data_IF_094078874934
#
_entry.id   IF_094078874934
#
_cell.length_a   1.000
_cell.length_b   1.000
_cell.length_c   1.000
_cell.angle_alpha   90.00
_cell.angle_beta   90.00
_cell.angle_gamma   90.00
#
_symmetry.space_group_name_H-M   'P 1'
#
loop_
_entity.id
_entity.type
_entity.pdbx_description
1 polymer ?
#
# COMPACT_ATOMS: atom_id res chain seq x y z
N UNK A 1 -3.22 70.50 -23.95
CA UNK A 1 -2.96 69.32 -22.83
C UNK A 1 -3.72 68.23 -22.62
N UNK A 2 -3.57 67.24 -23.93
CA UNK A 2 -4.24 66.09 -24.15
C UNK A 2 -3.35 64.92 -24.08
N UNK A 3 -3.55 64.16 -23.09
CA UNK A 3 -2.89 62.72 -22.79
C UNK A 3 -3.71 61.85 -23.90
N UNK A 4 -2.73 60.91 -24.64
CA UNK A 4 -2.94 59.93 -25.20
C UNK A 4 -3.19 58.66 -24.30
N UNK A 5 -4.55 57.68 -24.61
CA UNK A 5 -4.70 56.55 -23.45
C UNK A 5 -4.19 55.54 -24.17
N UNK A 6 -3.19 55.38 -23.62
CA UNK A 6 -2.01 53.57 -24.36
C UNK A 6 -3.03 52.43 -24.00
N UNK A 7 -3.27 51.85 -24.74
CA UNK A 7 -3.81 50.39 -24.64
C UNK A 7 -2.65 49.09 -24.02
N UNK A 8 -2.61 48.73 -22.82
CA UNK A 8 -2.07 48.00 -22.75
C UNK A 8 -2.56 46.36 -22.63
N UNK A 9 -2.24 45.64 -23.64
CA UNK A 9 -2.49 44.34 -24.05
C UNK A 9 -1.96 43.23 -23.07
N UNK A 10 -2.47 42.64 -22.21
CA UNK A 10 -2.39 41.74 -21.26
C UNK A 10 -2.21 40.90 -21.75
N UNK A 11 -0.99 39.96 -22.02
CA UNK A 11 -1.03 38.28 -22.59
C UNK A 11 -1.04 38.03 -21.66
N UNK A 12 -2.01 36.96 -21.17
CA UNK A 12 -2.16 35.83 -20.44
C UNK A 12 -1.27 35.03 -21.21
N UNK A 13 0.01 34.57 -20.28
CA UNK A 13 0.68 33.27 -20.74
C UNK A 13 -0.35 32.05 -19.78
N UNK A 14 -0.62 31.36 -20.74
CA UNK A 14 -1.52 30.35 -19.84
C UNK A 14 -0.26 29.07 -19.27
N UNK A 15 -0.03 29.70 -18.31
CA UNK A 15 1.16 28.70 -17.81
C UNK A 15 0.23 26.87 -17.73
N UNK A 16 0.78 26.02 -18.75
CA UNK A 16 0.38 24.41 -18.92
C UNK A 16 0.72 24.32 -17.44
N UNK A 17 -0.09 23.97 -16.36
CA UNK A 17 0.17 22.68 -15.77
C UNK A 17 0.41 21.19 -16.72
N UNK A 18 1.89 20.81 -16.93
CA UNK A 18 2.63 20.08 -16.59
C UNK A 18 1.87 18.66 -15.74
N UNK A 19 1.31 17.76 -16.54
CA UNK A 19 0.57 16.84 -15.73
C UNK A 19 1.88 15.88 -15.67
N UNK A 20 2.72 16.02 -14.89
CA UNK A 20 4.31 15.11 -14.11
C UNK A 20 3.32 13.54 -14.62
N UNK A 21 3.41 12.73 -15.39
CA UNK A 21 3.34 11.38 -15.64
C UNK A 21 3.91 10.61 -14.71
N UNK A 22 3.45 9.89 -13.88
CA UNK A 22 3.53 9.56 -12.48
C UNK A 22 5.15 8.45 -12.52
N UNK A 23 6.13 8.49 -13.27
CA UNK A 23 6.91 7.67 -13.24
C UNK A 23 7.66 7.08 -12.01
N UNK A 24 6.87 6.55 -11.02
CA UNK A 24 7.73 6.05 -9.62
C UNK A 24 6.72 4.75 -9.30
N UNK A 25 6.74 3.51 -9.93
CA UNK A 25 7.38 2.75 -8.72
C UNK A 25 8.20 1.44 -9.19
N UNK A 26 8.90 1.80 -9.69
CA UNK A 26 9.81 0.43 -10.50
C UNK A 26 11.34 0.26 -9.77
N UNK A 27 11.61 1.54 -8.97
CA UNK A 27 12.74 1.30 -8.02
C UNK A 27 12.18 0.44 -6.75
N UNK A 28 13.08 0.04 -6.55
CA UNK A 28 13.30 -0.35 -4.61
C UNK A 28 13.79 0.32 -3.81
N UNK A 29 14.13 1.04 -4.08
CA UNK A 29 14.78 2.04 -3.46
C UNK A 29 13.96 3.18 -2.96
N UNK A 30 12.97 3.89 -4.00
CA UNK A 30 11.68 4.15 -3.95
C UNK A 30 10.96 3.55 -2.53
N UNK A 31 10.10 2.24 -2.92
CA UNK A 31 9.75 1.63 -1.89
C UNK A 31 10.07 1.47 -0.33
N UNK A 32 11.72 1.19 -0.29
CA UNK A 32 12.39 1.64 0.85
C UNK A 32 12.09 2.98 1.43
N UNK A 33 12.69 3.94 0.86
CA UNK A 33 12.59 5.63 1.17
C UNK A 33 10.42 5.88 1.62
N UNK A 34 9.58 5.27 0.72
CA UNK A 34 7.89 5.18 1.10
C UNK A 34 7.65 4.72 2.73
N UNK A 35 8.45 3.62 2.81
CA UNK A 35 8.25 3.07 3.69
C UNK A 35 9.09 3.53 5.06
N UNK A 36 10.02 3.80 4.83
CA UNK A 36 10.68 4.44 5.75
C UNK A 36 10.03 5.89 6.10
N UNK A 37 9.76 7.05 5.33
CA UNK A 37 9.14 7.99 5.24
C UNK A 37 7.13 8.04 6.03
N UNK A 38 7.23 6.70 6.42
CA UNK A 38 5.91 6.60 6.92
C UNK A 38 5.91 5.73 7.89
N UNK A 39 7.37 5.41 8.48
CA UNK A 39 7.71 4.98 9.59
C UNK A 39 7.06 3.52 9.71
N UNK A 40 6.98 2.82 8.93
CA UNK A 40 6.31 1.53 8.99
C UNK A 40 7.16 0.24 9.41
N UNK A 41 8.33 0.44 8.92
CA UNK A 41 9.56 -0.27 9.84
C UNK A 41 10.03 -0.21 11.34
N UNK A 42 9.99 0.96 11.99
CA UNK A 42 9.60 1.06 13.20
C UNK A 42 8.67 0.92 14.22
N UNK A 43 7.50 0.84 13.34
CA UNK A 43 5.95 0.64 13.65
C UNK A 43 5.47 -0.65 13.70
N UNK A 44 6.43 -1.53 13.16
CA UNK A 44 5.74 -3.01 12.94
C UNK A 44 7.42 -3.91 13.13
N UNK A 45 8.27 -2.86 14.03
CA UNK A 45 9.55 -3.77 14.39
C UNK A 45 10.38 -4.16 13.72
N UNK A 46 10.37 -4.07 12.34
CA UNK A 46 10.71 -4.78 11.05
C UNK A 46 12.31 -3.90 10.47
N UNK A 47 12.88 -5.33 10.24
CA UNK A 47 14.31 -4.39 9.27
C UNK A 47 13.92 -4.77 7.48
N UNK A 48 13.38 -3.63 6.91
CA UNK A 48 12.83 -3.39 5.69
C UNK A 48 14.12 -3.11 4.47
N UNK A 49 14.48 -4.24 3.76
CA UNK A 49 15.28 -3.82 2.73
C UNK A 49 14.59 -4.74 1.40
N UNK A 50 13.66 -4.34 0.93
CA UNK A 50 12.83 -4.83 -0.44
C UNK A 50 14.28 -5.41 -1.72
N UNK A 51 13.95 -6.49 -1.89
CA UNK A 51 15.15 -7.00 -2.84
C UNK A 51 14.23 -7.74 -4.02
N UNK A 52 12.78 -6.81 -3.82
CA UNK A 52 11.86 -7.62 -5.52
C UNK A 52 10.58 -6.63 -4.89
N UNK A 53 9.71 -6.54 -6.29
CA UNK A 53 8.80 -5.73 -5.89
C UNK A 53 7.17 -6.36 -5.76
N UNK A 54 6.75 -5.98 -4.86
CA UNK A 54 4.95 -6.75 -4.74
C UNK A 54 4.13 -5.84 -5.34
N UNK A 55 3.72 -6.03 -5.95
CA UNK A 55 2.69 -5.50 -7.08
C UNK A 55 0.95 -5.75 -5.64
N UNK A 56 0.49 -4.79 -5.72
CA UNK A 56 -0.88 -4.48 -5.00
C UNK A 56 -2.06 -4.56 -6.29
N UNK A 57 -2.92 -4.83 -6.33
CA UNK A 57 -4.28 -4.73 -7.55
C UNK A 57 -5.24 -4.76 -6.28
N UNK A 58 -6.40 -3.46 -6.47
CA UNK A 58 -7.58 -3.52 -5.75
C UNK A 58 -8.25 -3.68 -7.09
N UNK A 59 -9.98 -3.51 -6.76
CA UNK A 59 -11.14 -4.02 -7.77
C UNK A 59 -11.62 -2.51 -7.47
N UNK A 60 -12.44 -1.61 -8.67
CA UNK A 60 -12.71 -0.59 -8.72
C UNK A 60 -14.70 -0.96 -8.52
N UNK A 61 -14.38 -2.24 -9.76
CA UNK A 61 -15.68 -3.00 -9.70
C UNK A 61 -15.68 -4.56 -10.31
N UNK A 62 -16.67 -4.71 -10.47
CA UNK A 62 -16.66 -6.36 -11.06
C UNK A 62 -16.02 -6.96 -12.27
N UNK A 63 -15.00 -6.09 -12.50
CA UNK A 63 -15.03 -6.06 -14.08
C UNK A 63 -13.30 -5.17 -14.39
N UNK A 64 -13.11 -4.38 -13.80
CA UNK A 64 -11.68 -3.80 -13.47
C UNK A 64 -11.25 -3.35 -12.17
N UNK A 65 -9.61 -2.90 -12.43
CA UNK A 65 -8.79 -3.31 -11.49
C UNK A 65 -7.66 -2.06 -11.14
N UNK A 66 -6.95 -1.80 -10.48
CA UNK A 66 -6.03 -0.48 -10.69
C UNK A 66 -5.31 -1.02 -9.79
N UNK A 67 -3.37 -0.77 -9.84
CA UNK A 67 -2.77 -0.67 -9.30
C UNK A 67 -2.29 0.33 -8.31
N UNK A 68 -1.75 -0.29 -7.34
CA UNK A 68 -1.72 0.96 -5.95
C UNK A 68 0.15 0.68 -5.80
N UNK A 69 0.66 2.34 -5.63
CA UNK A 69 1.78 2.29 -5.25
C UNK A 69 1.98 2.37 -3.96
N UNK A 70 2.78 2.48 -2.96
CA UNK A 70 3.26 2.56 -1.60
C UNK A 70 2.88 3.88 -1.33
N UNK A 71 2.17 4.35 -0.46
CA UNK A 71 1.05 5.15 0.19
C UNK A 71 0.16 5.72 -0.62
N UNK A 72 -0.04 5.46 -1.67
CA UNK A 72 -1.10 5.56 -2.25
C UNK A 72 -2.59 5.68 -1.23
N UNK A 73 -3.13 6.88 -1.64
CA UNK A 73 -4.45 6.77 -0.80
C UNK A 73 -5.53 6.40 -1.54
N UNK A 74 -6.09 5.55 -0.59
CA UNK A 74 -7.43 4.37 -1.07
C UNK A 74 -8.87 5.13 -0.30
N UNK A 75 -9.72 5.41 -1.35
CA UNK A 75 -11.15 5.32 -0.39
C UNK A 75 -11.54 4.31 0.51
N UNK A 76 -12.36 4.20 1.35
CA UNK A 76 -12.54 2.88 2.09
C UNK A 76 -13.28 1.47 1.10
N UNK A 77 -14.19 2.45 0.46
CA UNK A 77 -14.83 1.41 -0.82
C UNK A 77 -13.85 1.01 -1.50
N UNK A 78 -13.04 0.96 -2.00
CA UNK A 78 -11.88 0.64 -3.09
C UNK A 78 -11.24 -0.40 -2.56
N UNK A 79 -11.50 -0.82 -1.28
CA UNK A 79 -10.33 -2.15 -0.62
C UNK A 79 -12.02 -2.84 -0.04
N UNK A 80 -13.01 -2.59 -0.73
CA UNK A 80 -14.31 -3.79 -0.13
C UNK A 80 -14.06 -5.00 -0.32
N UNK A 81 -13.04 -5.60 -1.70
CA UNK A 81 -12.48 -6.64 -1.91
C UNK A 81 -11.17 -7.36 -2.03
N UNK A 82 -11.06 -8.04 -1.81
CA UNK A 82 -9.79 -8.74 -1.37
C UNK A 82 -8.56 -8.38 -2.45
N UNK A 83 -7.39 -7.69 -2.50
CA UNK A 83 -6.48 -7.31 -3.49
C UNK A 83 -5.77 -8.54 -4.12
N UNK A 84 -5.62 -8.43 -5.15
CA UNK A 84 -4.81 -9.46 -5.83
C UNK A 84 -3.17 -9.02 -5.54
N UNK A 85 -2.39 -9.91 -5.53
CA UNK A 85 -0.76 -9.71 -5.10
C UNK A 85 0.03 -10.14 -6.78
N UNK A 86 1.24 -9.95 -6.63
CA UNK A 86 2.14 -9.86 -8.50
C UNK A 86 3.52 -9.73 -7.30
N UNK A 87 4.47 -10.22 -8.01
CA UNK A 87 6.07 -10.29 -7.76
C UNK A 87 6.68 -9.88 -8.73
N UNK A 88 7.93 -8.90 -8.92
CA UNK A 88 8.77 -9.02 -10.33
C UNK A 88 10.07 -8.63 -9.52
N UNK A 89 10.82 -8.99 -10.14
CA UNK A 89 12.59 -8.30 -10.04
C UNK A 89 13.35 -9.76 -10.46
N UNK A 90 15.09 -9.33 -10.54
CA UNK A 90 15.83 -10.19 -10.37
C UNK A 90 15.57 -11.03 -9.00
N UNK A 91 15.34 -12.50 -9.41
CA UNK A 91 15.42 -13.27 -8.31
C UNK A 91 14.32 -13.60 -6.99
N UNK A 92 13.11 -13.49 -7.96
CA UNK A 92 12.40 -13.81 -7.19
C UNK A 92 12.28 -15.27 -6.43
N UNK A 93 12.79 -16.28 -6.97
CA UNK A 93 12.64 -17.54 -6.28
C UNK A 93 11.50 -17.73 -6.72
N UNK A 94 11.44 -19.30 -6.56
CA UNK A 94 9.98 -20.41 -6.92
C UNK A 94 8.79 -19.81 -5.57
N UNK A 95 9.24 -19.63 -4.63
CA UNK A 95 9.12 -19.95 -3.30
C UNK A 95 8.89 -21.25 -2.76
N UNK A 96 8.31 -21.11 -1.61
CA UNK A 96 6.96 -21.22 -1.10
C UNK A 96 7.33 -19.34 -0.13
N UNK A 97 6.26 -18.45 -0.33
CA UNK A 97 6.49 -17.40 0.65
C UNK A 97 5.06 -17.03 1.46
N UNK A 98 4.87 -16.27 2.15
CA UNK A 98 4.22 -15.62 3.01
C UNK A 98 3.38 -14.09 2.40
N UNK A 99 2.32 -14.34 2.20
CA UNK A 99 1.58 -12.61 2.14
C UNK A 99 0.99 -12.65 3.34
N UNK A 100 1.28 -11.09 3.86
CA UNK A 100 0.27 -10.70 4.53
C UNK A 100 -0.14 -9.27 4.85
N UNK A 101 -0.97 -8.37 5.49
CA UNK A 101 -0.98 -7.48 5.48
C UNK A 101 -1.70 -6.98 6.89
N UNK A 102 -1.10 -5.75 7.48
CA UNK A 102 -1.31 -5.27 8.92
C UNK A 102 -1.56 -3.57 8.76
N UNK A 103 -2.54 -3.16 9.28
CA UNK A 103 -2.63 -2.37 10.03
C UNK A 103 -1.60 -2.09 11.23
N UNK A 104 -0.62 -1.26 11.22
CA UNK A 104 0.46 -0.66 12.45
C UNK A 104 -0.47 -0.47 13.32
N UNK A 105 -1.87 0.71 13.19
CA UNK A 105 -2.82 1.40 13.74
C UNK A 105 -1.98 2.80 14.13
N UNK A 106 -3.34 3.28 14.67
CA UNK A 106 -2.54 5.02 14.68
C UNK A 106 -1.68 5.55 15.07
N UNK A 107 -0.87 6.11 15.17
CA UNK A 107 0.57 6.64 15.25
C UNK A 107 0.75 6.82 16.56
N UNK A 108 -0.53 7.31 17.27
CA UNK A 108 -0.74 8.59 18.67
C UNK A 108 -0.91 7.88 19.92
N UNK A 109 -0.80 6.23 19.32
CA UNK A 109 -1.17 5.77 20.60
C UNK A 109 -0.33 4.53 20.80
N UNK A 110 1.00 4.53 21.40
CA UNK A 110 2.02 3.54 21.94
C UNK A 110 0.98 1.82 22.17
N UNK A 111 -0.03 2.07 22.59
CA UNK A 111 -0.75 0.99 22.99
C UNK A 111 -1.57 -0.03 22.17
N UNK A 112 -1.90 0.68 20.57
CA UNK A 112 -2.59 0.51 19.50
C UNK A 112 -1.66 -1.13 19.16
N UNK A 113 -2.63 -2.24 18.85
CA UNK A 113 -2.03 -3.61 18.64
C UNK A 113 -2.69 -3.63 16.78
N UNK A 114 -1.65 -4.05 16.28
CA UNK A 114 -1.13 -4.33 14.82
C UNK A 114 -2.33 -5.21 14.43
N UNK A 115 -3.48 -4.60 13.59
CA UNK A 115 -4.36 -5.54 13.16
C UNK A 115 -4.09 -6.11 11.76
N UNK A 116 -4.13 -7.47 11.67
CA UNK A 116 -3.99 -8.48 11.01
C UNK A 116 -5.14 -8.32 9.87
N UNK A 117 -5.22 -8.18 8.60
CA UNK A 117 -6.08 -8.00 7.73
C UNK A 117 -6.20 -9.12 6.93
N UNK A 118 -5.42 -9.64 6.64
CA UNK A 118 -4.92 -10.98 5.80
C UNK A 118 -3.30 -11.66 5.98
N UNK A 119 -3.45 -13.18 6.23
CA UNK A 119 -2.38 -14.06 6.22
C UNK A 119 -2.68 -15.15 5.84
N UNK A 120 -1.76 -15.47 4.33
CA UNK A 120 -1.73 -16.58 3.53
C UNK A 120 -0.53 -17.21 2.93
N UNK A 121 0.00 -18.43 3.22
CA UNK A 121 1.11 -18.85 3.25
C UNK A 121 1.33 -19.97 1.54
N UNK A 122 2.31 -20.37 1.50
CA UNK A 122 1.95 -20.98 0.22
C UNK A 122 2.28 -20.59 -0.96
N UNK A 123 2.50 -19.35 -1.28
CA UNK A 123 2.70 -18.56 -2.77
C UNK A 123 3.98 -18.91 -3.21
N UNK A 124 3.25 -19.39 -4.35
CA UNK A 124 4.49 -19.91 -5.59
C UNK A 124 4.68 -18.68 -6.68
N UNK A 125 5.80 -18.27 -6.86
CA UNK A 125 5.68 -17.62 -8.34
C UNK A 125 6.28 -18.51 -9.70
N UNK A 126 5.43 -18.68 -10.63
CA UNK A 126 6.04 -19.17 -11.92
C UNK A 126 6.43 -18.23 -13.12
N UNK A 127 7.83 -18.53 -12.86
CA UNK A 127 8.57 -17.73 -13.85
C UNK A 127 8.02 -17.75 -15.21
N UNK A 128 7.69 -18.86 -15.85
CA UNK A 128 6.83 -19.34 -17.31
C UNK A 128 6.15 -18.06 -17.63
N UNK A 129 5.10 -17.63 -16.70
CA UNK A 129 4.04 -16.59 -17.10
C UNK A 129 3.76 -16.00 -16.17
N UNK A 130 4.87 -15.57 -15.44
CA UNK A 130 4.65 -14.23 -14.30
C UNK A 130 3.60 -14.50 -13.28
N UNK A 131 2.90 -15.34 -12.74
CA UNK A 131 1.63 -15.79 -12.20
C UNK A 131 2.38 -15.87 -10.50
N UNK A 132 1.81 -15.32 -9.41
CA UNK A 132 1.95 -15.13 -8.31
C UNK A 132 0.61 -16.20 -8.19
N UNK A 133 0.98 -17.53 -7.04
CA UNK A 133 -0.49 -17.97 -6.52
C UNK A 133 -0.23 -18.91 -5.59
N UNK A 134 -1.18 -18.64 -4.50
CA UNK A 134 -1.28 -20.06 -3.61
C UNK A 134 -1.33 -21.46 -3.61
N UNK A 135 -1.05 -22.09 -2.97
CA UNK A 135 -1.77 -23.57 -3.00
C UNK A 135 -2.80 -23.93 -1.94
N UNK A 136 -3.11 -23.65 -1.00
CA UNK A 136 -3.50 -23.19 0.14
C UNK A 136 -4.81 -21.72 0.66
N UNK A 137 -5.74 -22.55 1.59
CA UNK A 137 -6.45 -21.38 1.74
C UNK A 137 -5.86 -19.64 2.63
N UNK A 138 -6.12 -19.59 2.67
CA UNK A 138 -5.83 -18.04 3.91
C UNK A 138 -5.39 -18.75 5.37
N UNK A 139 -4.85 -18.68 5.96
CA UNK A 139 -4.92 -18.52 7.51
C UNK A 139 -5.44 -17.71 8.25
N UNK A 140 -5.98 -16.86 7.74
CA UNK A 140 -6.31 -15.21 7.86
C UNK A 140 -7.42 -14.42 6.72
N UNK A 141 -8.43 -14.78 6.47
CA UNK A 141 -9.16 -14.35 5.05
C UNK A 141 -9.35 -12.78 5.37
N UNK A 142 -9.16 -12.27 4.00
CA UNK A 142 -9.05 -10.66 3.86
C UNK A 142 -10.59 -10.22 4.77
N UNK A 143 -9.83 -9.02 5.86
CA UNK A 143 -10.66 -8.35 6.55
C UNK A 143 -10.37 -6.87 5.95
N UNK A 144 -11.95 -6.38 5.45
CA UNK A 144 -11.21 -4.68 5.07
C UNK A 144 -10.85 -3.80 6.12
N UNK A 145 -9.95 -3.19 5.75
CA UNK A 145 -9.48 -1.97 6.50
C UNK A 145 -10.90 -0.99 7.05
N UNK A 146 -10.94 -1.55 8.29
CA UNK A 146 -12.36 -0.20 9.03
C UNK A 146 -11.51 0.47 9.78
N UNK A 147 -10.99 1.63 9.63
CA UNK A 147 -10.69 2.82 10.73
C UNK A 147 -12.02 2.98 11.46
N UNK A 148 -12.18 3.09 13.01
CA UNK A 148 -13.48 3.11 13.51
C UNK A 148 -13.21 4.84 13.64
N UNK A 149 -14.71 5.55 13.50
CA UNK A 149 -14.80 6.19 13.84
C UNK A 149 -15.12 7.04 15.31
N UNK A 150 -14.01 7.21 16.08
CA UNK A 150 -14.01 7.76 17.66
C UNK A 150 -14.23 6.55 18.80
N UNK A 151 -13.99 4.81 18.23
CA UNK A 151 -14.01 4.10 19.12
C UNK A 151 -12.22 3.74 19.24
N UNK A 152 -12.56 3.16 20.81
CA UNK A 152 -11.11 2.26 21.41
C UNK A 152 -10.72 1.40 20.75
N UNK A 153 -9.78 0.63 20.82
CA UNK A 153 -9.12 -0.22 19.81
C UNK A 153 -9.74 -1.99 20.00
N UNK A 154 -10.05 -2.89 19.41
CA UNK A 154 -10.27 -4.19 19.28
C UNK A 154 -8.72 -4.78 18.91
N UNK A 155 -8.92 -5.41 20.07
CA UNK A 155 -7.97 -6.61 20.56
C UNK A 155 -7.83 -7.21 19.69
N UNK A 156 -7.06 -7.77 18.69
CA UNK A 156 -6.24 -8.68 17.99
C UNK A 156 -4.72 -8.23 18.31
N UNK A 157 -4.23 -9.03 18.98
CA UNK A 157 -2.59 -8.53 19.23
C UNK A 157 -2.25 -9.70 18.14
N UNK A 158 -1.74 -9.40 16.80
CA UNK A 158 -0.74 -9.55 16.29
C UNK A 158 0.03 -8.57 16.09
N UNK A 159 2.07 -9.36 16.46
CA UNK A 159 3.07 -8.90 16.26
C UNK A 159 3.89 -9.60 15.19
N UNK A 160 3.77 -8.49 13.68
CA UNK A 160 4.58 -9.26 13.08
C UNK A 160 5.44 -9.38 12.76
N UNK A 161 6.61 -8.55 13.77
CA UNK A 161 8.40 -9.14 13.98
C UNK A 161 8.54 -10.34 15.12
N UNK A 162 7.45 -10.81 15.67
CA UNK A 162 7.73 -11.98 16.51
C UNK A 162 6.84 -12.92 15.43
N UNK A 163 6.43 -13.10 14.94
CA UNK A 163 5.65 -13.98 14.16
C UNK A 163 6.87 -14.62 13.22
N UNK A 164 7.45 -13.24 12.36
CA UNK A 164 8.31 -13.76 11.32
C UNK A 164 9.53 -14.64 12.13
N UNK A 165 9.93 -14.01 13.39
CA UNK A 165 11.19 -14.37 14.47
C UNK A 165 10.61 -15.87 14.55
N UNK A 166 9.70 -16.55 15.29
CA UNK A 166 9.22 -17.57 15.54
C UNK A 166 9.09 -18.31 13.97
N UNK A 167 8.58 -18.38 12.97
CA UNK A 167 8.35 -18.92 12.51
C UNK A 167 9.92 -19.08 11.21
N UNK A 168 10.63 -18.29 11.69
CA UNK A 168 12.09 -18.26 11.01
C UNK A 168 11.65 -17.87 9.24
N UNK A 169 10.98 -16.53 9.02
CA UNK A 169 10.57 -16.31 7.70
C UNK A 169 11.93 -15.27 7.23
N UNK A 170 12.51 -14.78 8.49
CA UNK A 170 13.61 -13.45 8.19
C UNK A 170 12.74 -12.57 7.35
N UNK A 171 13.57 -11.54 7.13
CA UNK A 171 13.06 -9.92 6.83
C UNK A 171 12.11 -10.01 5.37
N UNK A 172 11.58 -9.20 5.93
CA UNK A 172 10.18 -8.98 4.34
C UNK A 172 11.37 -8.49 3.29
N UNK A 173 10.92 -9.46 2.35
CA UNK A 173 11.57 -9.03 0.88
C UNK A 173 11.32 -8.35 -0.26
N UNK A 174 10.08 -7.86 0.23
CA UNK A 174 8.65 -7.26 -0.61
C UNK A 174 8.05 -6.11 0.25
N UNK A 175 7.46 -5.09 -0.05
CA UNK A 175 6.43 -4.38 0.60
C UNK A 175 5.48 -3.21 -0.53
N UNK A 176 4.39 -3.27 -0.23
CA UNK A 176 3.21 -2.18 -0.65
C UNK A 176 2.55 -1.52 0.23
N UNK A 177 1.75 -0.63 0.67
CA UNK A 177 1.26 -0.07 1.44
C UNK A 177 -0.08 0.79 0.49
N UNK A 178 -1.10 0.92 1.72
CA UNK A 178 -2.01 2.10 0.98
C UNK A 178 -2.45 2.47 2.20
N UNK A 179 -3.03 4.48 2.46
CA UNK A 179 -3.30 4.93 3.15
C UNK A 179 -5.46 5.04 2.66
N UNK A 180 -5.47 4.08 4.13
CA UNK A 180 -7.58 4.09 4.25
C UNK A 180 -7.77 4.98 5.29
N UNK A 181 -8.64 6.83 4.60
CA UNK A 181 -9.55 7.36 5.95
C UNK A 181 -10.58 7.07 6.06
N UNK A 182 -10.98 7.44 7.13
CA UNK A 182 -12.49 7.33 7.60
C UNK A 182 -13.17 8.25 6.47
N UNK A 183 -14.67 7.08 5.94
CA UNK A 183 -15.38 7.66 4.82
C UNK A 183 -15.92 9.08 5.21
N UNK A 184 -15.97 9.68 4.27
CA UNK A 184 -16.35 10.89 4.36
C UNK A 184 -17.83 11.25 4.17
N UNK A 185 -18.60 10.78 5.01
CA UNK A 185 -20.29 11.15 4.86
C UNK A 185 -20.43 12.29 3.47
N UNK A 186 -20.61 11.95 2.27
CA UNK A 186 -21.01 12.88 1.42
C UNK A 186 -22.23 14.22 2.03
N UNK A 187 -21.99 15.59 2.43
CA UNK A 187 -22.51 16.52 3.10
C UNK A 187 -24.08 15.98 2.19
N UNK A 188 -24.96 16.17 2.93
CA UNK A 188 -26.45 16.03 2.18
C UNK A 188 -26.58 17.55 2.04
#
# INVERSE_FOLDING_TARGET
MHIPKFYTVLSIAALSLVKLAGAHDTSLASVKYAFQGAHIPEDLRLIFEPKIHLKVTYFLDDRSTFDVYPGAPLARHDTAYPPMYNVSGCHVGAGPFVVTMIDPGPQLNPNITQVRHFLGGDYYYNELNGVFYNRTPAVTEYKQPSPPRNSDPHRLYFDIAKFAYETELGDPIAGNFVLVGPEVQAAV
#
